data_IF_394370000123
#
_entry.id   IF_394370000123
#
_cell.length_a   1.000
_cell.length_b   1.000
_cell.length_c   1.000
_cell.angle_alpha   90.00
_cell.angle_beta   90.00
_cell.angle_gamma   90.00
#
_symmetry.space_group_name_H-M   'P 1'
#
loop_
_entity.id
_entity.type
_entity.pdbx_description
1 polymer ?
#
# COMPACT_ATOMS: atom_id res chain seq x y z
N UNK A 1 12.45 -10.30 -3.82
CA UNK A 1 12.95 -9.73 -1.87
C UNK A 1 14.42 -10.22 -2.24
N UNK A 2 14.86 -11.05 -1.92
CA UNK A 2 16.11 -12.19 -1.96
C UNK A 2 17.11 -11.66 -3.20
N UNK A 3 16.46 -11.72 -4.25
CA UNK A 3 16.93 -11.39 -5.73
C UNK A 3 17.33 -9.81 -5.37
N UNK A 4 16.44 -9.04 -4.82
CA UNK A 4 15.99 -7.33 -5.23
C UNK A 4 17.30 -7.04 -3.87
N UNK A 5 17.50 -7.44 -2.79
CA UNK A 5 18.80 -6.98 -1.85
C UNK A 5 20.20 -7.21 -2.86
N UNK A 6 20.25 -8.56 -3.71
CA UNK A 6 22.05 -8.69 -4.41
C UNK A 6 21.95 -7.42 -5.33
N UNK A 7 21.14 -7.28 -6.30
CA UNK A 7 20.38 -6.26 -7.12
C UNK A 7 21.01 -4.73 -6.23
N UNK A 8 20.55 -4.70 -5.08
CA UNK A 8 20.70 -3.13 -4.56
C UNK A 8 21.85 -3.20 -4.03
N UNK A 9 22.59 -4.51 -3.47
CA UNK A 9 23.83 -4.21 -3.15
C UNK A 9 24.79 -3.70 -4.42
N UNK A 10 24.86 -5.08 -6.11
CA UNK A 10 25.45 -4.52 -6.69
C UNK A 10 25.49 -2.93 -7.10
N UNK A 11 24.36 -2.49 -7.23
CA UNK A 11 24.00 -1.09 -7.51
C UNK A 11 24.56 0.13 -7.02
N UNK A 12 25.19 -0.62 -5.78
CA UNK A 12 25.88 0.25 -4.46
C UNK A 12 24.44 0.98 -3.69
N UNK A 13 23.11 0.59 -2.96
CA UNK A 13 22.11 1.48 -2.83
C UNK A 13 22.87 1.25 -1.01
N UNK A 14 22.79 2.23 -0.62
CA UNK A 14 22.84 2.06 0.84
C UNK A 14 21.23 1.47 1.84
N UNK A 15 20.29 1.98 0.87
CA UNK A 15 18.77 1.38 1.60
C UNK A 15 18.13 0.46 0.70
N UNK A 16 17.17 -0.88 1.30
CA UNK A 16 15.96 -1.25 0.58
C UNK A 16 14.96 -0.94 1.08
N UNK A 17 13.62 -0.79 0.36
CA UNK A 17 12.44 -0.92 0.70
C UNK A 17 11.53 -1.72 -0.26
N UNK A 18 10.49 -2.61 0.07
CA UNK A 18 9.41 -2.61 -0.44
C UNK A 18 8.18 -2.25 -0.13
N UNK A 19 7.77 -1.74 -1.06
CA UNK A 19 5.96 -1.17 -1.13
C UNK A 19 5.41 -1.60 -2.60
N UNK A 20 4.03 -1.87 -1.30
CA UNK A 20 2.87 -2.62 -2.59
C UNK A 20 2.21 -1.61 -3.59
N UNK A 21 2.03 -1.96 -4.66
CA UNK A 21 1.18 -1.00 -5.18
C UNK A 21 0.22 0.11 -4.88
N UNK A 22 -0.20 0.05 -3.55
CA UNK A 22 -1.48 0.80 -2.82
C UNK A 22 -0.46 1.61 -1.62
N UNK A 23 -0.03 1.48 -2.11
CA UNK A 23 1.02 2.26 -0.92
C UNK A 23 2.02 3.60 -1.37
N UNK A 24 2.22 4.45 -0.76
CA UNK A 24 3.13 5.89 -0.90
C UNK A 24 3.85 5.80 0.37
N UNK A 25 4.73 6.52 0.14
CA UNK A 25 5.96 6.58 1.40
C UNK A 25 5.60 8.23 1.44
N UNK A 26 5.57 8.67 2.87
CA UNK A 26 5.00 10.24 3.34
C UNK A 26 5.80 10.42 4.33
N UNK A 27 7.24 10.84 3.79
CA UNK A 27 8.24 11.33 4.80
C UNK A 27 8.96 12.68 5.11
N UNK A 28 7.10 12.65 6.35
CA UNK A 28 6.90 13.88 6.67
C UNK A 28 8.19 13.99 7.72
N UNK A 29 8.53 15.40 8.05
CA UNK A 29 9.73 15.41 9.23
C UNK A 29 10.87 15.42 7.93
N UNK A 30 10.93 15.11 7.19
CA UNK A 30 12.39 15.53 5.85
C UNK A 30 12.14 16.73 5.71
N UNK A 31 12.85 17.70 4.95
CA UNK A 31 13.33 18.60 3.96
C UNK A 31 13.04 18.25 2.47
N UNK A 32 12.30 19.36 2.52
CA UNK A 32 11.86 19.32 0.42
C UNK A 32 11.07 17.97 0.38
N UNK A 33 10.62 17.14 1.80
CA UNK A 33 9.29 16.03 1.53
C UNK A 33 10.16 14.89 1.15
N UNK A 34 11.96 14.92 1.34
CA UNK A 34 12.59 13.90 0.46
C UNK A 34 12.99 12.60 1.38
N UNK A 35 12.71 11.31 0.87
CA UNK A 35 12.86 10.33 1.28
C UNK A 35 14.75 9.88 1.74
N UNK A 36 15.59 10.42 0.78
CA UNK A 36 16.26 10.64 0.55
C UNK A 36 17.33 10.99 2.06
N UNK A 37 16.92 11.88 2.35
CA UNK A 37 17.25 13.31 3.55
C UNK A 37 16.81 12.48 4.57
N UNK A 38 15.69 11.96 4.95
CA UNK A 38 15.43 11.16 5.98
C UNK A 38 15.69 9.99 6.44
N UNK A 39 16.22 9.46 5.50
CA UNK A 39 17.08 8.11 5.36
C UNK A 39 18.44 8.10 5.94
N UNK A 40 19.08 9.10 5.18
CA UNK A 40 20.68 10.09 5.55
C UNK A 40 20.56 10.91 6.91
N UNK A 41 19.86 11.20 7.80
CA UNK A 41 19.79 11.16 9.05
C UNK A 41 19.49 10.42 10.00
N UNK A 42 19.23 8.63 9.59
CA UNK A 42 19.33 7.20 10.36
C UNK A 42 20.61 7.77 10.70
N UNK A 43 21.17 7.14 12.00
CA UNK A 43 21.85 6.95 12.84
C UNK A 43 22.44 5.19 12.33
N UNK A 44 24.07 5.44 12.20
CA UNK A 44 24.87 4.69 11.65
C UNK A 44 24.59 3.20 12.30
N UNK A 45 24.59 3.05 13.46
CA UNK A 45 24.06 1.84 14.01
C UNK A 45 22.42 1.28 13.90
N UNK A 46 21.42 1.56 13.40
CA UNK A 46 20.57 1.48 13.16
C UNK A 46 20.45 0.57 11.54
N UNK A 47 19.96 -0.78 11.57
CA UNK A 47 19.82 -1.61 10.92
C UNK A 47 18.33 -1.21 9.47
N UNK A 48 16.91 -0.77 10.25
CA UNK A 48 15.94 -0.78 9.86
C UNK A 48 15.53 0.27 10.53
N UNK A 49 14.69 0.76 9.55
CA UNK A 49 13.44 1.72 10.23
C UNK A 49 12.00 1.36 9.51
N UNK A 50 10.94 1.46 10.42
CA UNK A 50 9.59 1.04 10.23
C UNK A 50 9.24 2.32 10.30
N UNK A 51 8.44 2.55 8.92
CA UNK A 51 7.72 3.66 8.69
C UNK A 51 5.92 3.06 9.21
N UNK A 52 5.03 3.53 10.15
CA UNK A 52 3.90 3.27 10.83
C UNK A 52 2.97 3.49 9.47
N UNK A 53 1.87 3.08 9.36
CA UNK A 53 0.80 2.71 8.20
C UNK A 53 -0.11 3.68 8.70
N UNK A 54 -0.84 4.64 7.83
CA UNK A 54 -2.09 5.56 7.79
C UNK A 54 -2.62 5.42 6.94
N UNK A 55 -4.07 4.56 7.03
CA UNK A 55 -4.63 3.71 6.36
C UNK A 55 -5.71 4.64 5.26
N UNK A 56 -6.04 4.35 4.49
CA UNK A 56 -7.19 5.33 3.38
C UNK A 56 -8.44 5.70 4.18
N UNK A 57 -9.23 6.70 4.47
CA UNK A 57 -10.56 6.72 4.67
C UNK A 57 -11.08 7.36 3.70
N UNK A 58 -11.49 6.67 3.06
CA UNK A 58 -12.77 6.99 1.78
C UNK A 58 -13.79 7.78 2.14
N UNK A 59 -14.35 8.86 1.58
CA UNK A 59 -15.34 9.46 1.98
C UNK A 59 -16.90 9.81 1.00
N UNK A 60 -16.05 9.07 -0.36
CA UNK A 60 -17.32 8.43 -1.24
C UNK A 60 -17.03 6.78 -1.64
N UNK A 61 -18.09 6.71 -2.59
CA UNK A 61 -17.97 5.25 -3.34
C UNK A 61 -17.43 4.82 -4.67
N UNK A 62 -17.16 6.43 -5.37
CA UNK A 62 -17.34 6.13 -6.56
C UNK A 62 -15.68 6.42 -6.81
N UNK A 63 -15.02 6.55 -6.21
CA UNK A 63 -13.26 6.73 -6.59
C UNK A 63 -13.12 6.00 -7.71
N UNK A 64 -12.21 6.89 -8.63
CA UNK A 64 -11.75 5.90 -9.65
C UNK A 64 -9.80 6.11 -9.44
N UNK A 65 -9.57 7.14 -9.05
CA UNK A 65 -8.41 7.42 -8.68
C UNK A 65 -7.78 7.68 -7.32
N UNK A 66 -7.10 6.51 -6.54
CA UNK A 66 -7.25 6.73 -5.46
C UNK A 66 -6.04 7.81 -4.24
N UNK A 67 -4.98 8.17 -5.53
CA UNK A 67 -3.96 9.14 -5.36
C UNK A 67 -3.76 10.59 -5.33
N UNK A 68 -4.99 10.64 -6.63
CA UNK A 68 -5.63 11.88 -6.35
C UNK A 68 -7.06 12.31 -6.00
N UNK A 69 -7.72 11.41 -5.30
CA UNK A 69 -8.68 11.35 -4.66
C UNK A 69 -9.10 11.36 -3.63
N UNK A 70 -8.33 10.38 -2.44
CA UNK A 70 -8.23 10.40 -1.26
C UNK A 70 -7.22 10.85 -0.54
N UNK A 71 -7.92 11.66 0.15
CA UNK A 71 -6.67 12.32 0.97
C UNK A 71 -6.89 12.17 2.57
N UNK A 72 -8.34 11.42 2.77
CA UNK A 72 -8.08 11.48 4.47
C UNK A 72 -7.46 9.81 4.66
N UNK A 73 -6.63 9.93 6.05
CA UNK A 73 -6.28 8.77 6.25
C UNK A 73 -6.95 8.53 7.99
N UNK A 74 -6.55 7.40 8.64
CA UNK A 74 -6.57 7.13 9.69
C UNK A 74 -5.48 7.38 9.89
N UNK A 75 -4.78 7.60 11.10
CA UNK A 75 -3.59 7.39 11.60
C UNK A 75 -2.71 6.18 12.99
N UNK A 76 -1.71 5.84 12.37
CA UNK A 76 -1.48 4.59 13.35
C UNK A 76 -1.61 4.94 14.43
N UNK A 77 -1.33 4.09 15.37
CA UNK A 77 -1.75 4.25 17.05
C UNK A 77 -0.92 4.58 17.95
N UNK A 78 0.30 4.35 16.93
CA UNK A 78 1.97 5.12 17.42
C UNK A 78 2.37 6.18 16.68
N UNK A 79 1.46 6.95 16.28
CA UNK A 79 1.71 8.29 15.93
C UNK A 79 -0.15 8.83 16.76
N UNK A 80 -0.19 8.27 17.83
CA UNK A 80 -1.21 9.37 18.69
C UNK A 80 -1.29 9.01 19.83
N UNK A 81 -1.61 10.14 20.55
CA UNK A 81 -1.50 10.00 22.05
C UNK A 81 -2.17 8.78 22.88
N UNK A 82 -1.84 8.04 23.57
CA UNK A 82 -2.43 6.93 24.49
C UNK A 82 -3.70 6.95 24.28
N UNK A 83 -4.45 8.44 24.68
CA UNK A 83 -5.64 8.49 25.70
C UNK A 83 -6.57 9.05 24.72
N UNK A 84 -6.01 9.37 23.41
CA UNK A 84 -6.90 9.62 22.24
C UNK A 84 -6.84 8.29 21.20
N UNK A 85 -6.38 7.69 21.25
CA UNK A 85 -6.41 6.18 20.81
C UNK A 85 -7.49 5.31 21.55
N UNK A 86 -7.24 4.72 23.05
CA UNK A 86 -8.22 4.30 23.90
C UNK A 86 -9.53 5.01 23.74
N UNK A 87 -9.28 6.12 24.34
CA UNK A 87 -10.72 6.71 23.86
C UNK A 87 -11.32 7.02 23.04
N UNK A 88 -11.00 6.64 21.66
CA UNK A 88 -12.12 6.77 20.51
C UNK A 88 -11.72 5.16 20.06
N UNK A 89 -11.47 4.35 20.73
CA UNK A 89 -10.71 3.12 19.42
C UNK A 89 -12.34 2.56 19.18
N UNK A 90 -13.89 2.62 19.93
CA UNK A 90 -14.96 1.81 19.66
C UNK A 90 -15.13 2.44 17.95
N UNK A 91 -15.51 3.85 18.37
CA UNK A 91 -15.54 4.86 17.11
C UNK A 91 -14.39 4.42 15.86
N UNK A 92 -13.88 4.83 16.30
CA UNK A 92 -12.52 4.88 14.97
C UNK A 92 -12.57 3.45 14.17
N UNK A 93 -12.89 2.25 14.87
CA UNK A 93 -13.16 0.79 14.37
C UNK A 93 -14.47 0.90 13.55
N UNK A 94 -15.63 1.43 13.75
CA UNK A 94 -16.56 1.22 13.34
C UNK A 94 -17.49 -0.41 13.63
N UNK A 95 -16.83 -0.64 14.16
CA UNK A 95 -17.51 -2.50 14.66
C UNK A 95 -16.19 -3.50 14.32
N UNK A 96 -15.72 -2.74 13.04
CA UNK A 96 -14.27 -3.88 13.12
C UNK A 96 -13.24 -4.34 14.12
N UNK A 97 -12.80 -5.43 13.88
CA UNK A 97 -12.11 -6.23 15.39
C UNK A 97 -11.32 -5.13 15.55
N UNK A 98 -10.47 -4.89 14.19
CA UNK A 98 -8.71 -4.32 14.43
C UNK A 98 -9.30 -3.01 14.14
N UNK A 99 -8.30 -2.22 14.58
CA UNK A 99 -7.99 -0.82 14.52
C UNK A 99 -8.24 -0.78 12.99
N UNK A 100 -7.42 -1.44 12.33
CA UNK A 100 -7.64 -0.83 10.75
C UNK A 100 -8.54 -2.12 9.57
N UNK A 101 -8.44 -1.24 8.97
CA UNK A 101 -9.18 -2.63 7.99
C UNK A 101 -8.30 -3.99 7.27
N UNK A 102 -7.11 -3.70 7.57
CA UNK A 102 -6.06 -4.21 7.35
C UNK A 102 -4.88 -4.33 7.79
N UNK A 103 -3.43 -4.65 7.62
CA UNK A 103 -2.88 -4.91 8.92
C UNK A 103 -2.49 -3.82 9.15
N UNK A 104 -1.66 -3.17 10.64
CA UNK A 104 -1.26 -1.96 11.25
C UNK A 104 0.30 -1.97 10.93
N UNK A 105 0.92 -2.77 10.87
CA UNK A 105 2.25 -2.97 11.31
C UNK A 105 3.30 -2.37 10.74
N UNK A 106 2.64 -1.24 9.12
CA UNK A 106 3.12 -0.59 8.80
C UNK A 106 4.65 -1.58 7.58
N UNK A 107 5.18 -0.59 7.06
CA UNK A 107 7.06 -1.19 6.41
C UNK A 107 8.04 -0.40 6.60
N UNK A 108 8.87 -1.73 6.70
CA UNK A 108 10.47 -1.34 6.63
C UNK A 108 11.18 -1.20 5.72
N UNK A 109 12.13 -0.13 5.49
CA UNK A 109 13.30 0.05 5.36
C UNK A 109 14.71 -0.55 6.15
N UNK A 110 15.69 -1.05 5.34
CA UNK A 110 16.99 -1.91 5.61
C UNK A 110 17.99 -1.16 5.06
N UNK A 111 18.69 -1.28 6.13
CA UNK A 111 20.34 -0.92 5.22
C UNK A 111 20.79 -1.78 4.34
N UNK A 112 21.18 -1.81 3.43
CA UNK A 112 21.98 -3.01 2.66
C UNK A 112 23.52 -3.69 3.54
N UNK A 113 23.43 -4.88 3.97
CA UNK A 113 24.63 -5.24 4.73
C UNK A 113 24.59 -6.65 4.46
N UNK A 114 25.56 -7.25 4.72
CA UNK A 114 25.72 -8.87 4.69
C UNK A 114 25.03 -9.16 6.04
N UNK A 115 24.14 -10.50 5.10
CA UNK A 115 23.11 -11.52 5.78
C UNK A 115 21.65 -11.26 5.83
N UNK A 116 21.51 -9.67 5.57
CA UNK A 116 20.16 -9.20 5.26
C UNK A 116 19.31 -10.34 4.66
N UNK A 117 18.46 -10.48 5.14
CA UNK A 117 17.00 -11.42 4.00
C UNK A 117 15.75 -10.69 4.65
N UNK A 118 14.83 -10.86 3.56
CA UNK A 118 13.09 -10.49 3.88
C UNK A 118 12.92 -11.29 5.57
N UNK A 119 11.91 -10.58 5.79
CA UNK A 119 10.91 -11.15 6.72
C UNK A 119 9.77 -11.02 6.33
N UNK A 120 8.62 -11.63 5.36
CA UNK A 120 7.13 -11.23 4.66
C UNK A 120 7.65 -9.88 4.15
N UNK A 121 6.45 -9.90 3.15
CA UNK A 121 6.23 -8.58 2.58
C UNK A 121 6.79 -6.30 3.42
N UNK A 122 6.72 -6.83 4.62
CA UNK A 122 6.39 -5.39 5.70
C UNK A 122 8.05 -5.78 6.29
N UNK A 123 8.61 -6.62 6.43
CA UNK A 123 9.87 -6.25 7.23
C UNK A 123 10.69 -7.79 6.73
N UNK A 124 12.41 -6.83 7.35
CA UNK A 124 13.52 -7.62 7.17
C UNK A 124 14.30 -7.96 8.53
N UNK A 125 15.17 -8.91 8.10
CA UNK A 125 15.91 -9.70 9.20
C UNK A 125 17.17 -9.59 8.76
N UNK A 126 18.05 -10.50 9.44
CA UNK A 126 19.40 -10.65 9.18
C UNK A 126 19.85 -12.12 9.94
N UNK A 127 20.34 -12.86 8.76
CA UNK A 127 20.63 -14.47 9.51
C UNK A 127 21.82 -14.69 10.80
N UNK A 128 22.37 -13.35 11.10
CA UNK A 128 23.67 -13.66 11.79
C UNK A 128 23.62 -12.91 13.12
N UNK A 129 22.50 -11.57 13.21
CA UNK A 129 22.42 -10.86 13.98
C UNK A 129 20.80 -10.42 14.25
N UNK A 130 20.21 -10.01 15.52
CA UNK A 130 19.04 -9.08 15.37
C UNK A 130 19.41 -7.66 15.18
N UNK A 131 18.49 -7.26 14.40
CA UNK A 131 18.73 -5.89 13.86
C UNK A 131 18.38 -4.90 14.68
N UNK A 132 19.22 -3.83 14.52
CA UNK A 132 18.68 -2.77 15.47
C UNK A 132 17.88 -2.22 14.97
N UNK A 133 16.15 -2.21 14.97
CA UNK A 133 15.09 -1.47 14.41
C UNK A 133 14.99 -0.59 15.46
N UNK A 134 13.94 0.77 14.65
CA UNK A 134 13.47 2.18 15.22
C UNK A 134 12.15 2.45 14.34
N UNK A 135 11.55 2.55 15.06
CA UNK A 135 10.18 3.51 14.36
C UNK A 135 10.47 5.26 13.90
N UNK A 136 9.48 5.42 12.90
CA UNK A 136 9.90 6.88 12.58
C UNK A 136 8.08 7.36 13.28
N UNK A 137 8.73 8.09 13.46
CA UNK A 137 7.61 9.14 14.81
C UNK A 137 6.53 9.97 13.81
N UNK A 138 7.16 10.59 12.67
CA UNK A 138 6.44 11.24 12.15
C UNK A 138 6.24 10.97 10.33
N UNK A 139 7.32 10.64 9.99
CA UNK A 139 7.19 9.95 8.50
C UNK A 139 6.76 8.56 8.93
N UNK A 140 5.45 7.97 7.72
CA UNK A 140 4.51 6.94 7.33
C UNK A 140 4.14 6.82 6.02
N UNK A 141 3.93 5.51 6.02
CA UNK A 141 3.65 4.44 4.91
C UNK A 141 2.02 5.03 4.61
N UNK A 142 1.30 5.72 3.39
CA UNK A 142 0.13 5.77 3.08
C UNK A 142 -0.33 4.15 2.14
N UNK A 143 -1.42 3.47 2.95
CA UNK A 143 -1.99 2.68 2.67
C UNK A 143 -3.39 2.66 2.26
N UNK A 144 -3.12 2.85 0.90
CA UNK A 144 -4.44 3.20 0.16
C UNK A 144 -5.17 1.66 -0.43
N UNK A 145 -5.78 1.26 1.22
CA UNK A 145 -6.56 0.19 1.05
C UNK A 145 -8.06 0.03 0.94
N UNK A 146 -8.77 -0.76 0.02
CA UNK A 146 -9.85 -0.69 -0.38
C UNK A 146 -10.53 1.20 -0.95
N UNK A 147 -9.59 1.45 -1.40
CA UNK A 147 -10.59 2.89 -2.15
C UNK A 147 -11.34 3.06 -2.60
N UNK A 148 -11.66 1.82 -3.99
CA UNK A 148 -12.39 1.62 -5.04
C UNK A 148 -13.45 0.47 -4.54
N UNK A 149 -14.59 0.54 -5.22
CA UNK A 149 -15.56 -0.53 -4.74
C UNK A 149 -14.93 -1.85 -5.46
N UNK A 150 -14.58 -1.32 -6.85
CA UNK A 150 -14.12 -2.97 -7.40
C UNK A 150 -12.80 -3.57 -6.71
N UNK A 151 -12.24 -2.71 -5.99
CA UNK A 151 -11.56 -4.06 -5.03
C UNK A 151 -11.95 -5.01 -3.90
N UNK A 152 -12.81 -4.87 -3.75
CA UNK A 152 -14.27 -5.84 -3.04
C UNK A 152 -13.72 -7.05 -4.23
N UNK A 153 -14.15 -7.12 -5.80
CA UNK A 153 -14.52 -8.11 -6.34
C UNK A 153 -12.88 -8.54 -7.27
N UNK A 154 -11.89 -7.36 -7.04
CA UNK A 154 -10.28 -7.49 -7.52
C UNK A 154 -9.97 -8.97 -6.48
N UNK A 155 -10.51 -8.51 -5.34
CA UNK A 155 -9.62 -10.11 -4.30
C UNK A 155 -10.77 -11.62 -4.59
N UNK A 156 -12.13 -11.41 -4.89
CA UNK A 156 -12.41 -12.70 -5.10
C UNK A 156 -11.74 -13.34 -5.75
N UNK A 157 -11.13 -13.02 -7.60
CA UNK A 157 -10.38 -13.43 -8.71
C UNK A 157 -9.30 -13.64 -8.02
N UNK A 158 -8.69 -13.45 -6.58
CA UNK A 158 -7.15 -14.11 -5.95
C UNK A 158 -7.57 -15.23 -5.54
N UNK A 159 -8.04 -15.72 -4.64
CA UNK A 159 -8.48 -17.39 -4.53
C UNK A 159 -10.01 -18.17 -4.81
N UNK A 160 -9.84 -19.41 -5.31
CA UNK A 160 -10.75 -20.32 -5.33
C UNK A 160 -11.28 -20.73 -3.91
N UNK A 161 -11.34 -20.22 -3.27
CA UNK A 161 -11.85 -20.69 -2.10
C UNK A 161 -13.39 -20.70 -2.26
N UNK A 162 -13.95 -21.38 -1.55
CA UNK A 162 -15.80 -21.82 -0.96
C UNK A 162 -15.32 -20.15 -0.20
N UNK A 163 -16.54 -19.55 -0.06
CA UNK A 163 -17.40 -18.37 0.22
C UNK A 163 -18.07 -18.56 1.38
N UNK A 164 -17.49 -19.66 2.27
CA UNK A 164 -18.06 -19.89 3.76
C UNK A 164 -17.08 -19.63 5.10
N UNK A 165 -17.49 -19.14 6.02
CA UNK A 165 -16.56 -18.49 7.35
C UNK A 165 -15.73 -19.40 7.49
N UNK A 166 -15.67 -20.60 7.29
CA UNK A 166 -14.60 -22.04 7.27
C UNK A 166 -13.14 -21.84 6.59
N UNK A 167 -13.77 -22.21 4.85
CA UNK A 167 -13.01 -22.01 3.96
C UNK A 167 -12.06 -20.91 4.11
N UNK A 168 -12.83 -20.21 3.79
CA UNK A 168 -11.73 -18.73 4.09
C UNK A 168 -10.65 -18.38 4.74
N UNK A 169 -10.76 -18.71 6.25
CA UNK A 169 -9.91 -18.79 7.38
C UNK A 169 -8.34 -18.91 6.71
N UNK A 170 -8.47 -20.18 5.70
CA UNK A 170 -7.17 -20.80 4.94
C UNK A 170 -6.09 -19.72 4.33
N UNK A 171 -6.87 -18.83 3.79
CA UNK A 171 -6.33 -18.01 2.54
C UNK A 171 -6.29 -16.18 3.54
N UNK A 172 -7.33 -15.91 3.97
CA UNK A 172 -7.08 -14.95 4.54
C UNK A 172 -7.15 -14.94 6.34
N UNK A 173 -6.38 -13.75 6.65
CA UNK A 173 -5.60 -13.63 7.66
C UNK A 173 -6.96 -12.81 8.73
N UNK A 174 -7.01 -11.81 8.08
CA UNK A 174 -7.56 -11.17 8.76
C UNK A 174 -9.29 -10.67 8.33
N UNK A 175 -10.54 -10.48 9.63
CA UNK A 175 -11.86 -10.69 9.27
C UNK A 175 -12.39 -10.38 8.24
N UNK A 176 -11.87 -8.87 8.02
CA UNK A 176 -12.26 -8.11 7.30
C UNK A 176 -12.08 -8.43 5.80
N UNK A 177 -10.89 -9.33 5.36
CA UNK A 177 -10.78 -9.74 4.44
C UNK A 177 -11.44 -11.13 3.92
N UNK A 178 -12.10 -11.87 5.12
CA UNK A 178 -12.69 -12.39 4.83
C UNK A 178 -14.37 -12.39 4.34
N UNK A 179 -14.63 -11.11 5.13
CA UNK A 179 -15.88 -11.05 4.84
C UNK A 179 -16.04 -10.13 3.50
N UNK A 180 -15.32 -9.28 2.76
CA UNK A 180 -15.24 -8.97 1.21
C UNK A 180 -14.51 -9.90 0.53
N UNK A 181 -14.57 -11.06 0.83
CA UNK A 181 -14.24 -12.08 0.02
C UNK A 181 -15.62 -12.62 0.09
N UNK A 182 -16.42 -13.03 1.23
CA UNK A 182 -17.58 -13.49 0.76
C UNK A 182 -18.97 -12.96 -0.03
N UNK A 183 -19.00 -11.67 0.89
CA UNK A 183 -19.62 -10.45 0.05
C UNK A 183 -19.44 -10.69 -1.39
N UNK A 184 -18.23 -10.14 -1.89
CA UNK A 184 -17.74 -10.47 -3.42
C UNK A 184 -18.16 -11.38 -4.00
N UNK A 185 -18.70 -12.59 -3.69
CA UNK A 185 -18.90 -14.05 -4.11
C UNK A 185 -20.10 -14.57 -4.37
N UNK A 186 -20.84 -13.96 -3.10
CA UNK A 186 -21.91 -14.73 -2.48
C UNK A 186 -23.40 -13.89 -2.63
N UNK A 187 -22.99 -12.42 -3.08
CA UNK A 187 -24.20 -11.04 -2.80
C UNK A 187 -24.54 -10.56 -4.21
N UNK A 188 -25.45 -9.57 -4.38
CA UNK A 188 -25.76 -8.97 -6.13
C UNK A 188 -24.89 -7.80 -5.57
N UNK A 189 -24.51 -7.06 -6.68
CA UNK A 189 -24.05 -5.64 -7.12
C UNK A 189 -24.61 -4.23 -5.80
N UNK A 190 -25.80 -4.36 -5.68
CA UNK A 190 -26.24 -3.46 -4.68
C UNK A 190 -26.36 -3.95 -3.15
N UNK A 191 -26.36 -5.02 -2.92
CA UNK A 191 -25.83 -5.44 -1.49
C UNK A 191 -24.33 -5.00 -1.37
N UNK A 192 -23.61 -5.76 -2.36
CA UNK A 192 -21.99 -5.39 -2.39
C UNK A 192 -21.73 -3.63 -1.83
N UNK A 193 -22.68 -2.98 -2.90
CA UNK A 193 -22.26 -2.09 -2.67
C UNK A 193 -22.43 -1.06 -1.34
N UNK A 194 -23.99 -1.82 -0.55
CA UNK A 194 -24.51 -1.36 0.16
C UNK A 194 -23.15 -1.84 1.52
N UNK A 195 -23.25 -3.06 1.53
CA UNK A 195 -22.17 -3.51 2.45
C UNK A 195 -20.86 -2.84 2.37
N UNK A 196 -20.42 -2.13 1.37
CA UNK A 196 -19.10 -1.28 1.04
C UNK A 196 -18.98 0.35 1.70
N UNK A 197 -20.32 0.85 1.31
CA UNK A 197 -20.60 1.90 2.16
C UNK A 197 -20.83 1.92 3.50
N UNK A 198 -21.41 0.53 3.95
CA UNK A 198 -21.49 0.94 5.60
C UNK A 198 -19.81 0.23 6.41
N UNK A 199 -19.37 -0.22 5.42
CA UNK A 199 -17.89 -1.18 6.08
C UNK A 199 -16.80 0.02 5.99
N UNK A 200 -16.40 0.67 4.77
CA UNK A 200 -15.39 0.90 4.14
C UNK A 200 -15.73 2.62 3.95
N UNK A 201 -16.84 3.36 3.66
CA UNK A 201 -16.82 4.55 3.12
C UNK A 201 -17.30 5.49 4.26
N UNK A 202 -16.63 6.44 4.61
CA UNK A 202 -16.95 7.49 5.81
C UNK A 202 -17.84 8.33 5.77
N UNK A 203 -19.26 7.59 5.98
CA UNK A 203 -20.73 8.44 5.76
C UNK A 203 -20.95 9.53 6.83
N UNK A 204 -20.45 8.86 7.56
CA UNK A 204 -21.27 9.76 8.81
C UNK A 204 -20.12 11.13 9.32
N UNK A 205 -20.52 12.18 8.70
CA UNK A 205 -19.95 13.44 8.64
C UNK A 205 -19.81 13.95 10.16
N UNK A 206 -20.65 13.71 11.48
CA UNK A 206 -20.31 14.02 12.70
C UNK A 206 -19.19 12.86 13.21
N UNK A 207 -19.59 12.52 12.90
CA UNK A 207 -18.25 11.08 13.55
C UNK A 207 -16.65 11.30 12.78
N UNK A 208 -16.91 11.39 11.19
CA UNK A 208 -15.79 11.90 11.05
C UNK A 208 -15.28 13.12 11.15
N UNK A 209 -15.99 14.41 11.93
CA UNK A 209 -15.43 15.95 12.21
C UNK A 209 -14.91 15.93 13.49
N UNK A 210 -15.41 14.30 14.30
CA UNK A 210 -15.09 14.53 15.72
C UNK A 210 -13.84 13.53 15.87
N UNK A 211 -13.63 12.96 14.89
CA UNK A 211 -12.16 12.16 15.04
C UNK A 211 -10.97 13.24 13.96
N UNK A 212 -11.18 13.57 13.13
CA UNK A 212 -10.53 14.54 12.60
C UNK A 212 -10.11 15.30 13.27
N UNK A 213 -11.08 16.26 14.28
CA UNK A 213 -10.90 17.17 15.66
C UNK A 213 -9.93 16.61 16.66
N UNK A 214 -10.03 15.00 17.11
CA UNK A 214 -9.24 14.14 17.92
C UNK A 214 -7.82 14.09 17.09
N UNK A 215 -7.19 14.12 15.90
CA UNK A 215 -6.35 13.69 15.53
C UNK A 215 -5.84 12.15 14.66
N UNK A 216 -7.43 11.46 15.03
CA UNK A 216 -7.38 10.31 14.43
C UNK A 216 -6.89 9.97 12.70
N UNK A 217 -8.37 10.72 12.55
CA UNK A 217 -8.31 11.22 10.85
C UNK A 217 -7.83 12.15 10.64
N UNK A 218 -6.99 11.97 9.49
CA UNK A 218 -6.10 13.13 9.19
C UNK A 218 -5.94 13.23 7.44
N UNK A 219 -5.70 14.64 7.24
CA UNK A 219 -6.10 14.98 6.06
C UNK A 219 -4.29 15.19 5.30
N UNK A 220 -4.09 14.68 4.11
CA UNK A 220 -2.95 14.30 3.62
C UNK A 220 -2.81 14.80 2.46
N UNK A 221 -2.61 15.77 1.44
CA UNK A 221 -2.73 16.54 0.37
C UNK A 221 -1.44 16.01 -0.67
N UNK A 222 -0.27 16.07 0.36
CA UNK A 222 0.97 16.13 -0.35
C UNK A 222 0.89 15.07 -1.82
N UNK A 223 0.41 13.74 -1.85
CA UNK A 223 0.54 13.16 -2.78
C UNK A 223 0.08 13.45 -4.08
N UNK A 224 -1.26 14.05 -3.94
CA UNK A 224 -1.99 14.80 -5.08
C UNK A 224 -1.45 15.88 -5.63
N UNK A 225 -1.18 16.87 -4.79
CA UNK A 225 -0.17 17.87 -5.46
C UNK A 225 0.96 17.85 -5.92
N UNK A 226 2.23 16.54 -5.90
CA UNK A 226 2.78 15.92 -6.13
C UNK A 226 2.41 15.52 -7.85
N UNK A 227 1.62 14.47 -8.02
CA UNK A 227 1.14 13.81 -8.54
C UNK A 227 0.76 14.40 -9.76
N UNK A 228 -0.64 16.03 -9.35
CA UNK A 228 -0.74 16.82 -10.33
C UNK A 228 0.60 17.94 -11.00
N UNK A 229 0.97 17.87 -10.20
CA UNK A 229 2.32 18.63 -10.64
C UNK A 229 3.64 18.01 -11.80
N UNK A 230 3.67 16.55 -11.48
CA UNK A 230 4.30 15.75 -12.13
C UNK A 230 3.54 15.20 -13.93
N UNK A 231 2.18 15.47 -13.51
CA UNK A 231 1.56 15.35 -14.88
C UNK A 231 1.38 16.75 -16.16
N UNK A 232 1.36 17.81 -15.03
CA UNK A 232 1.42 19.05 -16.10
C UNK A 232 2.57 19.07 -16.52
N UNK A 233 3.52 18.77 -15.65
CA UNK A 233 5.13 19.11 -16.40
C UNK A 233 5.25 18.07 -17.27
N UNK A 234 4.53 17.06 -17.57
CA UNK A 234 4.58 15.89 -18.28
C UNK A 234 5.50 15.02 -18.16
N UNK A 235 6.18 15.10 -16.72
CA UNK A 235 7.42 14.37 -16.59
C UNK A 235 6.65 12.73 -16.01
N UNK A 236 5.64 12.85 -15.79
CA UNK A 236 4.96 11.25 -15.27
C UNK A 236 4.77 10.42 -16.60
N UNK A 237 4.24 11.14 -17.76
CA UNK A 237 4.62 10.41 -18.85
C UNK A 237 5.78 9.94 -19.59
N UNK A 238 6.67 11.14 -19.41
CA UNK A 238 7.94 10.97 -19.90
C UNK A 238 8.82 9.60 -18.80
N UNK A 239 8.86 9.42 -17.80
CA UNK A 239 8.94 8.54 -16.50
C UNK A 239 8.16 7.03 -17.09
N UNK A 240 7.09 6.90 -17.33
CA UNK A 240 6.65 6.09 -17.14
C UNK A 240 6.92 5.20 -19.25
N UNK A 241 7.06 6.21 -19.90
CA UNK A 241 7.59 5.68 -21.10
C UNK A 241 8.79 5.01 -21.77
N UNK A 242 10.15 5.69 -20.49
CA UNK A 242 11.63 5.47 -20.18
C UNK A 242 11.38 3.91 -19.51
N UNK A 243 10.49 3.95 -18.30
CA UNK A 243 10.21 2.35 -17.50
C UNK A 243 9.95 1.62 -18.83
N UNK A 244 8.75 1.34 -19.38
CA UNK A 244 8.35 0.47 -20.41
C UNK A 244 9.24 0.09 -21.51
N UNK A 245 10.26 1.52 -21.89
CA UNK A 245 11.11 0.95 -22.94
C UNK A 245 12.70 0.22 -22.18
N UNK A 246 12.86 0.41 -20.92
CA UNK A 246 14.11 -0.52 -20.30
C UNK A 246 13.18 -1.62 -19.96
N UNK A 247 12.09 -2.02 -19.70
CA UNK A 247 11.78 -3.66 -19.29
C UNK A 247 11.80 -4.27 -20.74
N UNK A 248 11.47 -3.55 -21.69
CA UNK A 248 11.49 -4.37 -23.18
C UNK A 248 12.54 -4.41 -23.40
N UNK A 249 13.63 -3.54 -23.16
CA UNK A 249 15.24 -4.36 -23.57
C UNK A 249 15.39 -5.22 -22.74
N UNK A 250 15.50 -5.48 -21.03
CA UNK A 250 15.73 -6.64 -20.84
C UNK A 250 14.93 -8.30 -21.04
N UNK A 251 13.70 -7.91 -21.38
CA UNK A 251 13.16 -9.06 -22.17
C UNK A 251 14.00 -9.40 -23.39
N UNK A 252 14.54 -8.74 -24.01
CA UNK A 252 15.20 -8.93 -25.39
C UNK A 252 16.72 -9.34 -25.12
N UNK A 253 17.37 -9.23 -24.36
CA UNK A 253 18.30 -9.35 -23.52
C UNK A 253 18.60 -10.84 -22.90
N UNK A 254 17.49 -11.37 -22.38
CA UNK A 254 17.30 -12.52 -21.66
C UNK A 254 16.63 -13.79 -22.87
N UNK A 255 16.66 -13.40 -23.93
CA UNK A 255 16.03 -14.29 -24.81
C UNK A 255 17.66 -14.66 -25.82
N UNK A 256 18.85 -14.00 -25.39
CA UNK A 256 20.06 -14.54 -26.28
C UNK A 256 20.90 -15.06 -25.32
N UNK A 257 21.05 -16.09 -25.08
CA UNK A 257 21.85 -17.14 -24.73
C UNK A 257 21.93 -18.46 -24.90
N UNK A 258 22.91 -18.75 -25.88
CA UNK A 258 23.50 -20.22 -26.20
C UNK A 258 22.56 -20.76 -26.94
N UNK A 259 22.74 -21.16 -28.07
CA UNK A 259 22.97 -21.70 -28.84
C UNK A 259 24.26 -22.87 -29.03
N UNK A 260 24.35 -24.01 -28.52
CA UNK A 260 25.11 -25.07 -29.04
C UNK A 260 24.80 -26.56 -29.31
N UNK A 261 25.23 -26.97 -30.20
CA UNK A 261 24.94 -28.06 -31.53
C UNK A 261 24.92 -29.41 -30.59
N UNK A 262 23.66 -30.62 -30.99
CA UNK A 262 23.13 -31.89 -31.40
C UNK A 262 23.85 -32.88 -30.93
N UNK A 263 23.67 -33.84 -29.86
CA UNK A 263 24.00 -35.26 -29.97
C UNK A 263 22.91 -36.04 -29.45
N UNK A 264 21.84 -36.83 -30.39
CA UNK A 264 21.25 -37.95 -29.63
C UNK A 264 21.40 -39.08 -28.85
N UNK A 265 20.82 -39.14 -27.92
CA UNK A 265 19.52 -40.51 -28.21
C UNK A 265 18.29 -40.81 -26.96
N UNK A 266 17.07 -40.50 -26.96
CA UNK A 266 16.28 -41.67 -26.55
C UNK A 266 15.56 -41.69 -25.27
N UNK A 267 14.38 -41.45 -25.01
CA UNK A 267 13.27 -42.28 -24.32
C UNK A 267 13.16 -41.48 -22.84
N UNK A 268 11.74 -41.09 -22.29
CA UNK A 268 10.50 -41.50 -22.55
C UNK A 268 9.70 -40.59 -22.47
N UNK A 269 8.30 -40.37 -22.71
CA UNK A 269 6.71 -39.70 -22.44
C UNK A 269 6.97 -39.54 -20.88
N UNK A 270 6.69 -38.42 -20.34
CA UNK A 270 5.79 -37.78 -19.37
C UNK A 270 5.69 -36.74 -19.70
N UNK A 271 3.48 -36.66 -19.13
CA UNK A 271 3.85 -35.08 -20.34
C UNK A 271 3.46 -34.20 -18.92
N UNK A 272 3.82 -33.22 -19.13
CA UNK A 272 4.09 -31.90 -18.11
C UNK A 272 3.21 -31.13 -18.78
N UNK A 273 2.18 -30.60 -18.56
CA UNK A 273 1.22 -29.99 -18.77
C UNK A 273 1.91 -28.24 -18.46
N UNK A 274 2.37 -27.73 -19.38
CA UNK A 274 2.87 -26.42 -19.19
C UNK A 274 1.92 -25.76 -18.63
N UNK A 275 2.05 -25.45 -17.39
CA UNK A 275 1.49 -24.25 -16.41
C UNK A 275 2.35 -23.19 -16.91
N UNK A 276 1.32 -22.45 -17.53
CA UNK A 276 1.30 -20.88 -18.12
C UNK A 276 1.70 -20.03 -17.14
N UNK A 277 2.56 -19.88 -15.94
CA UNK A 277 2.82 -19.08 -14.85
C UNK A 277 2.84 -17.21 -15.91
N UNK A 278 1.48 -17.21 -14.88
CA UNK A 278 1.09 -15.40 -15.08
C UNK A 278 2.19 -14.67 -15.61
N UNK A 279 1.36 -14.42 -16.97
CA UNK A 279 1.92 -13.52 -18.19
C UNK A 279 1.74 -12.46 -17.05
N UNK A 280 2.99 -11.45 -16.55
CA UNK A 280 2.82 -10.54 -15.86
C UNK A 280 1.89 -9.19 -16.67
N UNK A 281 0.87 -8.75 -16.33
CA UNK A 281 0.22 -7.54 -16.68
C UNK A 281 1.12 -6.68 -16.52
N UNK A 282 1.37 -5.99 -17.96
CA UNK A 282 2.22 -4.74 -17.97
C UNK A 282 1.43 -3.96 -17.50
N UNK A 283 1.39 -2.94 -17.17
CA UNK A 283 0.60 -1.34 -16.20
C UNK A 283 0.03 -1.55 -18.06
N UNK A 284 -0.98 -1.47 -18.53
CA UNK A 284 -1.69 -0.91 -19.95
C UNK A 284 -1.84 0.28 -19.07
N UNK A 285 -1.27 1.10 -19.24
CA UNK A 285 -1.78 3.03 -18.73
C UNK A 285 -2.35 3.13 -20.31
N UNK A 286 -3.72 3.73 -20.48
CA UNK A 286 -4.63 4.12 -21.65
C UNK A 286 -3.96 5.79 -22.04
N UNK A 287 -2.96 5.71 -23.15
CA UNK A 287 -2.42 6.52 -23.63
C UNK A 287 -3.54 8.09 -23.94
N UNK A 288 -5.09 7.66 -23.31
CA UNK A 288 -5.96 8.38 -23.86
C UNK A 288 -7.12 8.59 -22.58
N UNK A 289 -6.67 8.40 -21.21
CA UNK A 289 -7.19 9.29 -19.97
C UNK A 289 -7.00 10.11 -20.04
N UNK A 290 -7.98 11.12 -19.79
CA UNK A 290 -8.30 12.21 -19.56
C UNK A 290 -8.30 11.94 -17.79
N UNK A 291 -6.94 12.14 -17.47
CA UNK A 291 -7.35 12.35 -15.35
C UNK A 291 -7.45 13.86 -15.26
N UNK A 292 -8.63 13.30 -14.34
CA UNK A 292 -9.69 14.64 -13.96
C UNK A 292 -8.73 15.01 -12.80
N UNK A 293 -8.31 16.41 -12.15
CA UNK A 293 -8.09 16.92 -11.37
C UNK A 293 -8.06 16.88 -10.04
N UNK A 294 -6.58 16.70 -9.65
CA UNK A 294 -6.58 16.21 -8.24
C UNK A 294 -7.72 16.87 -7.43
N UNK A 295 -8.26 16.08 -6.08
CA UNK A 295 -9.56 16.98 -5.40
C UNK A 295 -8.48 18.15 -4.68
N UNK A 296 -9.32 19.23 -4.56
CA UNK A 296 -8.80 20.34 -3.76
C UNK A 296 -8.50 20.03 -2.28
N UNK A 297 -7.67 21.09 -1.62
CA UNK A 297 -7.34 20.72 -0.56
C UNK A 297 -8.99 21.37 0.13
N UNK A 298 -9.20 20.77 0.82
CA UNK A 298 -10.44 21.10 2.23
C UNK A 298 -10.11 22.29 3.70
N UNK A 299 -10.71 23.29 3.78
CA UNK A 299 -10.39 23.85 5.18
C UNK A 299 -10.22 22.90 6.17
N UNK A 300 -9.43 23.19 7.24
CA UNK A 300 -9.15 22.24 8.58
C UNK A 300 -10.72 22.82 9.10
N UNK A 301 -11.00 21.40 10.18
CA UNK A 301 -12.08 21.27 10.94
C UNK A 301 -12.41 22.35 11.63
N UNK A 302 -13.22 23.62 12.05
CA UNK A 302 -13.03 24.56 12.72
C UNK A 302 -13.69 24.06 14.16
N UNK A 303 -12.85 24.24 15.00
CA UNK A 303 -13.12 24.18 16.65
C UNK A 303 -14.61 25.05 17.06
N UNK A 304 -15.65 25.05 16.67
CA UNK A 304 -16.43 25.57 17.36
C UNK A 304 -16.53 25.78 18.61
N UNK A 305 -16.57 27.37 18.91
CA UNK A 305 -15.92 27.84 20.51
C UNK A 305 -16.87 26.77 22.12
N UNK A 306 -16.22 26.41 22.56
CA UNK A 306 -16.53 26.12 23.62
C UNK A 306 -17.42 27.19 24.18
N UNK A 307 -18.98 26.62 24.26
CA UNK A 307 -19.54 27.44 25.29
C UNK A 307 -19.56 27.72 26.41
N UNK A 308 -18.25 28.57 27.37
CA UNK A 308 -18.33 28.89 28.26
C UNK A 308 -19.63 29.20 28.99
N UNK A 309 -20.96 28.49 29.58
CA UNK A 309 -21.94 29.37 29.84
C UNK A 309 -20.87 29.96 31.33
N UNK A 310 -21.16 30.83 31.79
CA UNK A 310 -20.90 31.51 32.71
C UNK A 310 -22.51 31.89 33.30
#
# INVERSE_FOLDING_TARGET
>A
MEMSIVMARDAGMDWIIHLDTDELIHPVGAREYSLRELLAGVPGNVDMVVFPNYESSVERDDVKEPFTEVSMFKKNYDHLPKDVYFGNYKESTRGNPNYFLTYGNGKSAARIQDHLRPNGAHRWHNYMKTPNEIKLDEAAVLHYTYPKFSDLTSRRDRCGCKPTKEDVKRCFMLEFDRAAFIIASTATEEEMLRWYREHVVWTDKELKLKLLRRGILTRIYAPMVIIQGLRDSGLFGSVIQSAQTTLSKDIKSSNTSRVDKPGMISSRKIGVKETTATARRILEIPNETSYDAAIPPLSPPILDDLHVGI
#
